data_IF_596831696631
#
_entry.id   IF_596831696631
#
_cell.length_a   1.000
_cell.length_b   1.000
_cell.length_c   1.000
_cell.angle_alpha   90.00
_cell.angle_beta   90.00
_cell.angle_gamma   90.00
#
_symmetry.space_group_name_H-M   'P 1'
#
loop_
_entity.id
_entity.type
_entity.pdbx_description
1 polymer ?
#
# COMPACT_ATOMS: atom_id res chain seq x y z
N UNK A 1 1.00 -0.38 23.50
CA UNK A 1 0.27 -0.15 22.22
C UNK A 1 1.54 -0.96 21.54
N UNK A 2 0.53 -1.31 20.44
CA UNK A 2 2.19 -1.62 19.23
C UNK A 2 2.34 -0.88 18.47
N UNK A 3 3.29 -1.52 17.39
CA UNK A 3 3.54 -0.70 16.09
C UNK A 3 3.00 -1.00 15.43
N UNK A 4 2.09 0.54 14.57
CA UNK A 4 1.65 0.16 13.40
C UNK A 4 2.01 1.30 11.98
N UNK A 5 3.25 0.33 11.02
CA UNK A 5 4.23 0.86 9.82
C UNK A 5 3.43 0.82 9.07
N UNK A 6 3.08 1.75 7.71
CA UNK A 6 2.64 1.35 7.03
C UNK A 6 3.21 2.16 5.70
N UNK A 7 2.79 2.12 4.40
CA UNK A 7 3.01 2.35 3.34
C UNK A 7 1.29 3.50 2.86
N UNK A 8 1.74 4.48 2.45
CA UNK A 8 0.58 5.21 1.73
C UNK A 8 0.92 5.60 0.19
N UNK A 9 0.52 5.42 -0.58
CA UNK A 9 0.62 5.82 -1.94
C UNK A 9 -0.61 6.59 -2.60
N UNK A 10 -0.45 7.31 -2.68
CA UNK A 10 -0.72 8.62 -3.68
C UNK A 10 -0.49 8.70 -5.23
N UNK A 11 -2.57 8.81 -5.55
CA UNK A 11 -2.48 8.27 -7.18
C UNK A 11 -3.80 8.82 -7.54
N UNK A 12 -3.76 9.22 -8.74
CA UNK A 12 -5.04 10.04 -9.41
C UNK A 12 -6.54 8.87 -9.40
N UNK A 13 -7.53 9.69 -9.05
CA UNK A 13 -8.27 8.35 -8.60
C UNK A 13 -8.73 7.46 -9.92
N UNK A 14 -8.91 8.18 -11.23
CA UNK A 14 -8.53 6.94 -12.69
C UNK A 14 -7.61 6.10 -12.15
N UNK A 15 -6.60 6.04 -11.24
CA UNK A 15 -5.56 4.91 -11.43
C UNK A 15 -6.06 3.75 -10.29
N UNK A 16 -7.10 3.87 -9.28
CA UNK A 16 -6.72 2.86 -8.33
C UNK A 16 -7.44 2.02 -8.85
N UNK A 17 -8.41 1.73 -10.31
CA UNK A 17 -8.06 0.32 -10.52
C UNK A 17 -7.07 -0.50 -10.90
N UNK A 18 -5.97 0.71 -11.54
CA UNK A 18 -4.78 -0.18 -11.75
C UNK A 18 -3.67 -0.40 -10.55
N UNK A 19 -4.05 0.62 -9.82
CA UNK A 19 -3.43 -0.45 -8.29
C UNK A 19 -3.81 -1.54 -7.97
N UNK A 20 -4.93 -1.91 -7.84
CA UNK A 20 -5.74 -2.41 -7.27
C UNK A 20 -5.28 -4.34 -8.03
N UNK A 21 -5.32 -3.73 -9.62
CA UNK A 21 -4.69 -4.98 -10.33
C UNK A 21 -3.29 -5.46 -9.93
N UNK A 22 -1.99 -4.68 -9.59
CA UNK A 22 -1.17 -4.78 -9.45
C UNK A 22 -0.90 -5.05 -7.94
N UNK A 23 -1.67 -5.05 -7.25
CA UNK A 23 -1.72 -6.08 -5.55
C UNK A 23 -2.38 -7.02 -5.72
N UNK A 24 -3.34 -7.59 -6.86
CA UNK A 24 -3.64 -8.55 -7.14
C UNK A 24 -2.33 -9.54 -7.93
N UNK A 25 -1.63 -9.09 -8.71
CA UNK A 25 -0.40 -9.69 -8.94
C UNK A 25 0.31 -10.20 -7.80
N UNK A 26 0.24 -9.26 -7.00
CA UNK A 26 1.66 -9.97 -5.96
C UNK A 26 0.62 -10.79 -4.69
N UNK A 27 -0.06 -11.11 -5.08
CA UNK A 27 -0.99 -11.81 -3.73
C UNK A 27 -0.37 -13.20 -4.17
N UNK A 28 -0.75 -14.06 -2.86
CA UNK A 28 -0.07 -15.47 -2.75
C UNK A 28 -1.09 -16.67 -4.16
N UNK A 29 -0.33 -17.54 -4.92
CA UNK A 29 -0.91 -18.13 -5.91
C UNK A 29 -1.59 -19.36 -5.42
N UNK A 30 -1.57 -19.48 -4.19
CA UNK A 30 -2.58 -20.44 -3.48
C UNK A 30 -3.84 -19.94 -2.78
N UNK A 31 -4.47 -20.06 -3.31
CA UNK A 31 -6.04 -19.39 -2.96
C UNK A 31 -6.69 -19.66 -1.64
N UNK A 32 -6.41 -19.28 -0.36
CA UNK A 32 -7.17 -20.15 0.91
C UNK A 32 -8.54 -19.10 1.16
N UNK A 33 -9.52 -18.26 0.20
CA UNK A 33 -10.24 -17.80 0.67
C UNK A 33 -11.28 -17.52 -1.17
N UNK A 34 -12.42 -17.54 -1.36
CA UNK A 34 -12.95 -17.06 -2.11
C UNK A 34 -12.66 -15.62 -2.84
N UNK A 35 -12.66 -15.43 -4.36
CA UNK A 35 -12.60 -13.84 -4.53
C UNK A 35 -13.59 -12.78 -3.88
N UNK A 36 -13.07 -11.56 -3.78
CA UNK A 36 -14.04 -10.18 -3.95
C UNK A 36 -14.28 -9.70 -4.57
N UNK A 37 -15.65 -9.81 -5.10
CA UNK A 37 -15.96 -8.70 -5.85
C UNK A 37 -15.85 -7.21 -5.57
N UNK A 38 -15.96 -6.37 -6.52
CA UNK A 38 -15.50 -5.02 -5.94
C UNK A 38 -16.28 -4.09 -7.30
N UNK A 39 -17.08 -3.41 -6.85
CA UNK A 39 -17.22 -2.04 -7.47
C UNK A 39 -16.72 -1.06 -7.28
N UNK A 40 -15.90 -0.24 -8.42
CA UNK A 40 -15.36 0.90 -8.15
C UNK A 40 -16.56 2.22 -8.11
N UNK A 41 -16.13 3.44 -7.68
CA UNK A 41 -16.51 4.40 -8.28
C UNK A 41 -16.69 4.49 -9.94
N UNK A 42 -17.57 4.84 -10.56
CA UNK A 42 -17.61 4.81 -11.85
C UNK A 42 -18.51 3.40 -12.99
N UNK A 43 -18.59 2.55 -11.90
CA UNK A 43 -18.92 1.47 -12.18
C UNK A 43 -18.04 0.22 -12.48
N UNK A 44 -16.97 0.37 -12.49
CA UNK A 44 -15.63 -0.62 -12.80
C UNK A 44 -16.11 -1.64 -11.82
N UNK A 45 -15.24 -2.69 -12.29
CA UNK A 45 -15.66 -4.21 -11.66
C UNK A 45 -14.46 -4.84 -11.50
N UNK A 46 -13.88 -5.38 -10.45
CA UNK A 46 -12.88 -5.88 -10.43
C UNK A 46 -13.10 -7.25 -9.43
N UNK A 47 -12.11 -7.71 -9.58
CA UNK A 47 -12.59 -9.17 -8.53
C UNK A 47 -10.68 -9.54 -8.54
N UNK A 48 -10.77 -9.64 -6.87
CA UNK A 48 -9.75 -9.35 -6.49
C UNK A 48 -9.38 -10.95 -5.85
N UNK A 49 -8.32 -11.05 -5.42
CA UNK A 49 -7.89 -12.44 -4.49
C UNK A 49 -7.78 -11.79 -3.24
N UNK A 50 -8.39 -11.10 -2.02
CA UNK A 50 -8.17 -10.50 -1.23
C UNK A 50 -9.86 -10.88 -0.68
N UNK A 51 -9.96 -10.12 0.81
CA UNK A 51 -10.77 -10.41 1.77
C UNK A 51 -11.26 -8.45 1.79
N UNK A 52 -12.53 -8.15 2.40
CA UNK A 52 -12.79 -7.20 3.07
C UNK A 52 -13.56 -7.35 4.52
N UNK A 53 -12.84 -6.65 5.93
CA UNK A 53 -13.78 -7.20 7.27
C UNK A 53 -13.67 -8.86 7.03
N UNK A 54 -12.37 -9.48 6.48
CA UNK A 54 -12.44 -10.71 6.45
C UNK A 54 -13.12 -11.37 6.00
N UNK A 55 -14.34 -11.16 5.02
CA UNK A 55 -15.32 -11.72 4.36
C UNK A 55 -14.92 -11.44 2.46
N UNK A 56 -15.33 -12.49 1.75
CA UNK A 56 -15.40 -12.28 0.51
C UNK A 56 -17.34 -11.70 0.05
N UNK A 57 -17.94 -11.13 0.67
CA UNK A 57 -19.02 -11.02 -0.05
C UNK A 57 -18.94 -9.33 -0.76
N UNK A 58 -19.26 -9.26 -2.06
CA UNK A 58 -19.38 -7.95 -2.76
C UNK A 58 -19.83 -6.92 -2.38
N UNK A 59 -18.08 -5.81 -2.36
CA UNK A 59 -18.36 -4.70 -1.73
C UNK A 59 -18.62 -4.27 -3.28
N UNK A 60 -19.64 -2.95 -2.56
CA UNK A 60 -20.36 -1.98 -3.33
C UNK A 60 -19.56 -0.12 -3.11
N UNK A 61 -18.29 -0.16 -3.61
CA UNK A 61 -17.71 1.41 -3.14
C UNK A 61 -18.38 2.25 -4.40
N UNK A 62 -19.16 2.12 -5.00
CA UNK A 62 -20.06 3.41 -6.53
C UNK A 62 -20.13 4.51 -5.56
N UNK A 63 -20.63 4.50 -4.18
CA UNK A 63 -20.83 5.73 -3.51
C UNK A 63 -20.39 6.02 -2.36
N UNK A 64 -19.75 5.22 -1.86
CA UNK A 64 -18.44 5.14 -0.72
C UNK A 64 -17.17 5.98 -0.97
N UNK A 65 -17.00 6.68 -0.03
CA UNK A 65 -15.68 7.45 -0.24
C UNK A 65 -14.18 6.88 -0.16
N UNK A 66 -14.61 5.72 0.53
CA UNK A 66 -13.72 4.61 0.92
C UNK A 66 -14.00 3.38 0.86
N UNK A 67 -12.83 2.01 0.56
CA UNK A 67 -12.84 1.01 0.37
C UNK A 67 -11.29 0.37 1.41
N UNK A 68 -12.19 -0.81 2.30
CA UNK A 68 -11.11 -1.32 2.91
C UNK A 68 -10.51 -3.03 2.79
N UNK A 69 -9.32 -3.32 2.48
CA UNK A 69 -8.92 -4.45 1.97
C UNK A 69 -7.98 -5.20 3.32
N UNK A 70 -8.20 -6.52 3.35
CA UNK A 70 -7.22 -7.54 3.74
C UNK A 70 -6.86 -8.33 2.81
N UNK A 71 -5.34 -7.34 3.34
CA UNK A 71 -4.56 -8.06 1.58
C UNK A 71 -3.39 -9.34 2.01
N UNK A 72 -2.84 -9.99 1.35
CA UNK A 72 -1.45 -11.14 1.74
C UNK A 72 -0.85 -10.65 0.46
N UNK A 73 0.25 -10.30 0.65
CA UNK A 73 1.19 -9.90 -0.35
C UNK A 73 2.81 -11.21 -0.62
N UNK A 74 3.47 -11.03 -1.64
CA UNK A 74 4.50 -12.27 -1.40
C UNK A 74 5.33 -11.36 -1.74
N UNK A 75 6.61 -11.17 -1.53
CA UNK A 75 8.28 -10.22 -1.21
C UNK A 75 8.78 -11.19 -1.38
N UNK A 76 9.84 -10.76 -2.57
CA UNK A 76 11.12 -11.34 -2.87
C UNK A 76 12.14 -11.27 -1.37
N UNK A 77 12.41 -12.15 -0.82
CA UNK A 77 13.38 -12.67 0.47
C UNK A 77 14.45 -11.74 0.12
N UNK A 78 14.65 -10.78 1.20
CA UNK A 78 16.08 -10.07 2.09
C UNK A 78 16.36 -11.01 3.25
N UNK A 79 17.39 -10.10 4.14
CA UNK A 79 18.13 -10.66 5.24
C UNK A 79 16.75 -10.27 6.41
N UNK A 80 16.40 -9.37 6.29
CA UNK A 80 15.13 -9.14 7.43
C UNK A 80 13.70 -9.82 7.30
N UNK A 81 13.16 -10.29 5.49
CA UNK A 81 12.33 -11.61 5.09
C UNK A 81 12.43 -12.85 5.96
N UNK A 82 14.24 -13.11 5.55
CA UNK A 82 14.69 -14.27 5.91
C UNK A 82 14.69 -14.35 7.22
N UNK A 83 15.18 -13.66 8.44
CA UNK A 83 14.90 -13.65 9.53
C UNK A 83 13.30 -13.30 10.14
N UNK A 84 12.61 -13.26 9.43
CA UNK A 84 11.56 -13.23 9.82
C UNK A 84 10.58 -14.55 9.76
N UNK A 85 10.85 -14.98 8.46
CA UNK A 85 10.68 -16.55 8.28
C UNK A 85 11.44 -17.44 9.06
N UNK A 86 12.61 -17.60 9.64
CA UNK A 86 13.35 -17.76 10.77
C UNK A 86 12.35 -18.22 11.66
N UNK A 87 11.85 -17.10 12.40
CA UNK A 87 11.38 -16.80 13.86
C UNK A 87 10.03 -17.26 13.87
N UNK A 88 9.47 -18.12 12.93
CA UNK A 88 8.30 -18.21 12.88
C UNK A 88 7.05 -17.56 12.02
N UNK A 89 7.52 -16.85 10.99
CA UNK A 89 6.47 -16.24 10.34
C UNK A 89 6.88 -17.60 9.30
N UNK A 90 5.62 -17.16 8.09
CA UNK A 90 5.73 -18.35 7.13
C UNK A 90 6.87 -18.60 6.43
N UNK A 91 7.19 -19.69 5.88
CA UNK A 91 8.37 -20.12 5.35
C UNK A 91 8.30 -19.65 3.67
N UNK A 92 9.68 -19.78 3.24
CA UNK A 92 9.63 -19.48 1.91
C UNK A 92 9.05 -20.78 1.16
N UNK A 93 8.54 -19.65 0.11
CA UNK A 93 7.63 -20.42 -1.46
C UNK A 93 9.10 -21.00 -2.22
N UNK A 94 8.41 -22.04 -3.23
CA UNK A 94 9.31 -22.64 -4.09
C UNK A 94 10.10 -21.54 -4.60
N UNK A 95 9.59 -19.96 -4.93
CA UNK A 95 10.12 -19.40 -5.54
C UNK A 95 11.68 -18.54 -4.93
N UNK A 96 11.54 -18.46 -3.34
CA UNK A 96 12.05 -18.04 -2.39
C UNK A 96 11.69 -16.70 -2.04
N UNK A 97 10.17 -16.83 -2.37
CA UNK A 97 9.48 -15.34 -1.85
C UNK A 97 8.68 -15.60 -0.52
N UNK A 98 8.53 -14.69 0.29
CA UNK A 98 7.69 -14.95 1.59
C UNK A 98 6.40 -14.27 1.59
N UNK A 99 5.61 -15.25 2.08
CA UNK A 99 4.23 -14.40 2.70
C UNK A 99 3.93 -13.32 3.55
N UNK A 100 3.67 -12.44 3.27
CA UNK A 100 3.60 -11.36 4.50
C UNK A 100 1.56 -10.92 4.20
N UNK A 101 1.01 -11.58 5.20
CA UNK A 101 -0.66 -11.59 5.58
C UNK A 101 -1.21 -10.50 6.44
N UNK A 102 -2.73 -10.67 5.91
CA UNK A 102 -3.12 -9.28 7.05
C UNK A 102 -2.58 -8.00 6.93
N UNK A 103 -2.00 -7.34 5.55
CA UNK A 103 -2.05 -6.29 5.60
C UNK A 103 -3.30 -5.12 5.33
N UNK A 104 -3.71 -4.27 6.48
CA UNK A 104 -4.70 -3.89 5.84
C UNK A 104 -4.86 -2.59 4.96
N UNK A 105 -5.33 -2.39 3.53
CA UNK A 105 -5.25 -1.42 2.66
C UNK A 105 -6.58 -0.78 3.22
N UNK A 106 -6.71 0.63 2.94
CA UNK A 106 -7.85 1.22 3.19
C UNK A 106 -7.56 2.51 1.87
N UNK A 107 -8.23 2.16 1.27
CA UNK A 107 -8.34 3.17 -0.11
C UNK A 107 -9.12 4.54 0.18
N UNK A 108 -8.83 5.37 -0.27
CA UNK A 108 -9.67 6.74 -0.29
C UNK A 108 -9.93 6.96 -1.57
N UNK A 109 -11.08 7.38 -2.12
CA UNK A 109 -10.97 7.75 -3.31
C UNK A 109 -10.72 9.44 -3.84
N UNK A 110 -11.14 9.75 -2.53
CA UNK A 110 -10.43 11.53 -2.38
C UNK A 110 -9.61 11.87 -1.04
N UNK A 111 -8.57 11.89 -1.63
CA UNK A 111 -7.40 12.22 -0.15
C UNK A 111 -7.64 13.39 0.36
N UNK A 112 -7.68 13.24 2.03
CA UNK A 112 -7.89 14.31 2.86
C UNK A 112 -6.52 15.88 2.55
N UNK A 113 -5.53 14.99 1.75
CA UNK A 113 -4.41 15.97 1.76
C UNK A 113 -4.73 16.87 0.74
N UNK A 114 -4.81 16.09 -0.33
CA UNK A 114 -5.43 16.56 -1.62
C UNK A 114 -6.48 16.35 -2.55
N UNK A 115 -7.96 16.73 -2.48
CA UNK A 115 -9.02 16.07 -3.29
C UNK A 115 -9.17 15.58 -4.48
N UNK A 116 -8.02 16.17 -5.46
CA UNK A 116 -7.88 15.58 -6.34
C UNK A 116 -6.64 14.77 -7.00
N UNK A 117 -6.85 13.36 -6.05
CA UNK A 117 -5.96 12.43 -5.48
C UNK A 117 -6.41 11.38 -4.53
N UNK A 118 -6.68 10.14 -4.80
CA UNK A 118 -7.24 9.14 -4.06
C UNK A 118 -5.14 9.00 -3.31
N UNK A 119 -5.64 8.11 -2.26
CA UNK A 119 -4.71 7.50 -1.61
C UNK A 119 -4.56 5.90 -1.05
N UNK A 120 -3.82 5.13 -0.89
CA UNK A 120 -4.11 3.95 -0.45
C UNK A 120 -3.02 3.20 0.06
N UNK A 121 -3.56 3.50 1.46
CA UNK A 121 -2.84 2.78 2.69
C UNK A 121 -2.64 1.95 3.00
N UNK A 122 -1.24 1.33 3.22
CA UNK A 122 -1.10 -0.11 3.52
C UNK A 122 -0.33 -0.34 4.92
N UNK A 123 -0.98 -1.12 5.86
CA UNK A 123 -0.55 -1.24 7.21
C UNK A 123 -0.45 -2.51 7.39
N UNK A 124 0.65 -2.28 8.35
CA UNK A 124 0.99 -3.73 9.24
C UNK A 124 0.31 -3.85 10.21
N UNK A 125 -0.33 -5.47 10.56
CA UNK A 125 -1.40 -5.83 10.93
C UNK A 125 -0.56 -6.24 12.78
N UNK A 126 0.82 -5.96 12.97
CA UNK A 126 1.59 -6.43 14.26
C UNK A 126 2.73 -5.31 14.29
N UNK A 127 2.81 -5.52 15.63
CA UNK A 127 4.05 -5.22 15.68
C UNK A 127 5.81 -5.44 14.73
N UNK A 128 5.85 -7.12 14.41
CA UNK A 128 6.72 -7.78 14.38
C UNK A 128 6.41 -7.34 12.18
N UNK A 129 5.19 -7.21 12.01
CA UNK A 129 5.17 -6.83 10.60
C UNK A 129 5.49 -5.36 10.37
N UNK A 130 5.16 -4.72 11.56
CA UNK A 130 5.70 -3.19 11.30
C UNK A 130 6.94 -2.97 10.86
N UNK A 131 7.96 -3.69 12.05
CA UNK A 131 9.35 -4.02 11.95
C UNK A 131 10.42 -3.96 10.82
N UNK A 132 9.09 -5.39 9.98
CA UNK A 132 9.78 -5.81 8.73
C UNK A 132 9.39 -4.49 7.81
N UNK A 133 8.39 -4.04 7.69
CA UNK A 133 8.17 -2.52 6.68
C UNK A 133 9.07 -1.48 7.21
N UNK A 134 9.98 -1.44 7.78
CA UNK A 134 10.55 -0.77 8.67
C UNK A 134 12.12 -1.05 7.66
N UNK A 135 12.95 -2.49 7.80
CA UNK A 135 13.97 -3.05 7.92
C UNK A 135 14.07 -3.25 6.31
N UNK A 136 13.05 -3.62 5.84
CA UNK A 136 12.95 -4.59 4.62
C UNK A 136 12.84 -3.61 3.59
N UNK A 137 14.16 -4.00 2.49
CA UNK A 137 14.25 -3.19 1.53
C UNK A 137 13.34 -3.43 0.32
N UNK A 138 13.27 -5.11 0.22
CA UNK A 138 12.40 -5.41 -0.64
C UNK A 138 10.78 -5.17 -0.41
N UNK A 139 10.65 -4.97 0.91
CA UNK A 139 8.89 -4.44 0.79
C UNK A 139 9.28 -3.16 0.95
N UNK A 140 10.15 -2.01 0.73
CA UNK A 140 9.81 -0.79 0.70
C UNK A 140 9.98 -0.85 -1.23
N UNK A 141 10.90 -1.43 -2.10
CA UNK A 141 10.67 -1.67 -3.24
C UNK A 141 9.12 -1.91 -3.82
N UNK A 142 8.48 -2.77 -3.50
CA UNK A 142 7.31 -3.66 -4.04
C UNK A 142 6.70 -2.05 -3.75
N UNK A 143 6.39 -1.79 -3.08
CA UNK A 143 5.77 -0.41 -2.64
C UNK A 143 5.96 0.87 -3.70
N UNK A 144 7.42 0.99 -3.44
CA UNK A 144 7.39 1.85 -4.70
C UNK A 144 7.30 1.46 -6.21
N UNK A 145 7.66 0.61 -6.36
CA UNK A 145 7.38 -0.42 -7.83
C UNK A 145 5.60 -0.09 -7.96
N UNK A 146 5.10 -0.49 -7.02
CA UNK A 146 3.71 -0.58 -7.12
C UNK A 146 3.23 0.82 -7.57
N UNK A 147 3.37 2.08 -6.67
CA UNK A 147 3.65 3.14 -6.87
C UNK A 147 3.87 3.90 -8.46
N UNK A 148 5.18 3.52 -8.83
CA UNK A 148 5.84 3.60 -10.01
C UNK A 148 4.80 3.01 -11.66
N UNK A 149 4.56 2.02 -11.54
CA UNK A 149 3.55 0.86 -12.34
C UNK A 149 2.10 1.52 -12.17
N UNK A 150 1.65 2.11 -10.97
CA UNK A 150 -0.12 2.42 -11.04
C UNK A 150 0.05 4.00 -11.42
N UNK A 151 0.95 4.65 -11.60
CA UNK A 151 1.12 6.17 -12.45
C UNK A 151 0.74 6.94 -10.61
N UNK A 152 1.42 6.24 -9.56
CA UNK A 152 1.04 7.34 -8.15
C UNK A 152 2.14 8.08 -8.75
N UNK A 153 2.17 9.49 -7.91
CA UNK A 153 2.92 10.65 -7.83
C UNK A 153 4.03 10.55 -6.40
N UNK A 154 3.35 9.89 -5.40
CA UNK A 154 4.25 9.45 -4.24
C UNK A 154 3.90 8.49 -3.24
N UNK A 155 5.00 7.64 -2.56
CA UNK A 155 5.00 6.70 -2.01
C UNK A 155 5.73 7.39 -0.48
N UNK A 156 5.14 7.06 0.77
CA UNK A 156 5.45 7.34 1.99
C UNK A 156 5.75 6.19 2.79
N UNK A 157 6.99 6.65 3.49
CA UNK A 157 6.29 5.42 5.30
C UNK A 157 6.05 6.09 6.16
N UNK A 158 4.96 5.66 7.14
CA UNK A 158 4.37 6.13 7.89
C UNK A 158 4.60 5.34 9.03
N UNK A 159 5.02 5.64 10.50
CA UNK A 159 5.21 4.61 11.95
C UNK A 159 3.60 4.81 12.46
N UNK A 160 3.15 5.65 11.96
CA UNK A 160 1.44 5.55 12.57
C UNK A 160 1.89 6.22 13.94
N UNK A 161 2.86 6.89 14.91
CA UNK A 161 2.65 7.13 15.95
C UNK A 161 2.68 9.09 15.85
N UNK A 162 3.18 9.96 14.95
CA UNK A 162 2.53 10.86 14.19
C UNK A 162 4.30 11.75 14.15
N UNK A 163 4.95 10.65 14.33
CA UNK A 163 6.51 10.97 13.54
C UNK A 163 6.68 11.38 12.06
N UNK A 164 7.53 12.28 11.68
CA UNK A 164 7.61 12.74 10.38
C UNK A 164 7.46 11.62 9.31
N UNK A 165 6.70 11.68 8.55
CA UNK A 165 6.66 10.53 7.37
C UNK A 165 8.18 10.50 6.29
N UNK A 166 8.19 9.55 6.15
CA UNK A 166 9.44 9.50 5.33
C UNK A 166 9.16 8.99 3.26
N UNK A 167 9.73 10.03 2.89
CA UNK A 167 9.12 10.24 0.90
C UNK A 167 10.17 9.00 0.87
N UNK A 168 9.43 8.04 0.10
CA UNK A 168 9.86 6.88 -0.64
C UNK A 168 10.21 6.99 -1.99
N UNK A 169 9.05 7.35 -2.99
CA UNK A 169 9.00 7.98 -3.69
C UNK A 169 8.58 9.51 -4.42
N UNK A 170 8.72 9.88 -5.36
CA UNK A 170 8.03 11.31 -5.68
C UNK A 170 8.03 11.37 -7.14
N UNK A 171 7.18 11.81 -7.92
CA UNK A 171 7.42 12.14 -9.10
C UNK A 171 8.20 11.75 -10.66
N UNK A 172 7.86 9.89 -10.21
CA UNK A 172 9.12 9.20 -10.51
C UNK A 172 10.20 8.72 -10.46
N UNK A 173 10.76 9.36 -9.37
CA UNK A 173 11.96 9.19 -8.82
C UNK A 173 12.34 8.58 -7.55
N UNK A 174 12.67 7.84 -7.01
CA UNK A 174 12.90 7.32 -5.53
C UNK A 174 13.25 8.26 -4.64
N UNK A 175 13.00 8.71 -3.90
CA UNK A 175 13.45 9.80 -2.35
C UNK A 175 13.42 8.93 -1.23
N UNK A 176 14.51 9.91 -0.23
CA UNK A 176 14.98 9.12 0.65
C UNK A 176 14.96 10.58 1.73
N UNK A 177 13.91 11.26 1.78
CA UNK A 177 13.59 12.72 2.58
C UNK A 177 12.33 12.40 3.39
N UNK A 178 12.82 13.32 4.21
CA UNK A 178 11.23 13.28 5.17
C UNK A 178 10.62 14.36 5.37
N UNK A 179 9.33 14.27 5.47
CA UNK A 179 8.03 15.37 5.74
C UNK A 179 8.60 15.83 6.64
N UNK A 180 8.33 17.66 7.57
CA UNK A 180 9.20 18.16 7.93
C UNK A 180 11.01 18.03 7.85
N UNK A 181 11.32 18.12 6.84
CA UNK A 181 12.50 17.98 6.40
C UNK A 181 12.98 19.40 5.44
N UNK A 182 14.26 19.48 5.33
CA UNK A 182 14.97 20.42 4.31
C UNK A 182 14.13 21.32 3.21
N UNK A 183 13.73 19.69 2.49
CA UNK A 183 13.31 20.18 1.37
C UNK A 183 12.04 20.51 1.35
N UNK A 184 11.01 19.14 2.20
CA UNK A 184 9.52 19.14 2.89
C UNK A 184 9.27 19.85 4.06
N UNK A 185 9.03 21.01 4.58
CA UNK A 185 8.71 21.67 5.96
C UNK A 185 7.49 21.35 6.45
N UNK A 186 6.84 21.32 5.51
CA UNK A 186 5.57 20.74 6.27
C UNK A 186 5.03 19.44 4.86
N UNK A 187 3.69 18.95 4.89
CA UNK A 187 2.96 18.57 4.24
C UNK A 187 2.31 19.69 3.00
N UNK A 188 1.71 20.67 2.90
CA UNK A 188 1.56 21.41 1.64
C UNK A 188 2.75 21.62 0.79
N UNK A 189 3.72 21.71 1.21
CA UNK A 189 5.16 21.73 1.10
C UNK A 189 5.21 20.43 -0.28
N UNK A 190 5.15 19.60 0.63
CA UNK A 190 5.20 17.91 -0.18
C UNK A 190 4.26 17.92 -1.43
N UNK A 191 2.64 18.28 -1.14
CA UNK A 191 1.76 17.96 -1.72
C UNK A 191 1.74 18.84 -3.25
N UNK A 192 2.69 20.06 -2.84
CA UNK A 192 2.89 21.57 -4.09
C UNK A 192 3.68 20.46 -5.08
N UNK A 193 4.83 20.04 -4.85
CA UNK A 193 5.21 19.42 -5.56
C UNK A 193 4.69 18.17 -6.56
N UNK A 194 3.34 17.78 -6.21
CA UNK A 194 2.64 16.95 -6.81
C UNK A 194 1.68 17.56 -8.48
N UNK A 195 1.87 16.88 -9.26
CA UNK A 195 1.34 17.08 -11.09
C UNK A 195 -0.28 17.95 -10.50
N UNK A 196 -0.68 19.21 -11.49
CA UNK A 196 -2.18 19.62 -11.34
C UNK A 196 -2.80 18.48 -11.83
N UNK A 197 -3.92 18.13 -10.85
CA UNK A 197 -4.90 17.38 -11.24
C UNK A 197 -5.74 17.99 -12.74
N UNK A 198 -4.96 17.67 -13.93
CA UNK A 198 -5.70 17.76 -15.01
C UNK A 198 -7.48 17.45 -15.04
N UNK A 199 -8.32 18.36 -15.62
CA UNK A 199 -9.52 18.40 -15.03
C UNK A 199 -10.05 16.97 -15.69
#
# INVERSE_FOLDING_TARGET
>A
MGLSYGYDIYLRPRNVARVLAHLAELAPPARSVPPLEITLPGSDRLVLPFTSHFKSDPVDCSTSNTCELDLSLMFDADDALREYAQTGGPGLDADGRIQIGYIYATIRFESPMHPGYASVECWAATSRMSRLFARSANIRKVFTDLTADSGGVCCLFDTGDGAPEQVCWLNGEPAQETVSGPLFPDWLALVATWPDPEK
#
